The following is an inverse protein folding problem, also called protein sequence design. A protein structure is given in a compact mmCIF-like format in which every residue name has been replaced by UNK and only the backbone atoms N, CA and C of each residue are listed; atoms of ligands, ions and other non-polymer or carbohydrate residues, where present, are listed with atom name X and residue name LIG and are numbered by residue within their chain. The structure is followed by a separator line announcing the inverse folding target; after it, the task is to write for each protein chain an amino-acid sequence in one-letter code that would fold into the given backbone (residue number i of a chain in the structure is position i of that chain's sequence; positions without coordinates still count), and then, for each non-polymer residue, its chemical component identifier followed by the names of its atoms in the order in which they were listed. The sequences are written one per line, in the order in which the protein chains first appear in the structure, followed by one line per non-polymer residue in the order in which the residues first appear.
data_IF_249524032334
#
_entry.id   IF_249524032334
#
_cell.length_a   1.000
_cell.length_b   1.000
_cell.length_c   1.000
_cell.angle_alpha   90.00
_cell.angle_beta   90.00
_cell.angle_gamma   90.00
#
_symmetry.space_group_name_H-M   'P 1'
#
loop_
_entity.id
_entity.type
_entity.pdbx_description
1 polymer ?
#
# COMPACT_ATOMS: atom_id res chain seq x y z
N UNK A 1 2.01 22.36 -12.18
CA UNK A 1 3.24 21.23 -12.74
C UNK A 1 2.57 20.11 -12.34
N UNK A 2 2.34 18.79 -12.34
CA UNK A 2 1.63 17.85 -11.91
C UNK A 2 3.05 17.23 -10.64
N UNK A 3 2.44 17.54 -9.63
CA UNK A 3 3.98 16.27 -9.42
C UNK A 3 3.80 14.63 -9.04
N UNK A 4 4.44 13.82 -9.55
CA UNK A 4 4.34 12.74 -9.92
C UNK A 4 4.08 11.89 -8.41
N UNK A 5 3.86 11.08 -8.38
CA UNK A 5 4.02 9.61 -7.41
C UNK A 5 5.59 9.85 -6.59
N UNK A 6 5.89 10.12 -4.92
CA UNK A 6 7.02 9.75 -4.99
C UNK A 6 7.54 8.31 -4.96
N UNK A 7 9.01 8.20 -5.38
CA UNK A 7 9.16 6.57 -5.70
C UNK A 7 9.07 5.71 -4.79
N UNK A 8 9.62 6.30 -3.39
CA UNK A 8 9.02 5.03 -2.49
C UNK A 8 7.80 4.90 -2.20
N UNK A 9 6.45 5.31 -2.32
CA UNK A 9 5.21 4.98 -2.41
C UNK A 9 4.84 4.15 -3.15
N UNK A 10 5.67 4.88 -4.69
CA UNK A 10 5.27 4.13 -6.30
C UNK A 10 6.12 2.86 -5.57
N UNK A 11 7.31 2.36 -5.23
CA UNK A 11 7.88 0.87 -5.00
C UNK A 11 6.64 -0.13 -4.07
N UNK A 12 6.10 0.59 -2.95
CA UNK A 12 5.62 0.13 -1.49
C UNK A 12 4.58 -0.35 -2.61
N UNK A 13 3.63 0.25 -3.09
CA UNK A 13 2.32 0.39 -3.89
C UNK A 13 2.30 -0.83 -5.02
N UNK A 14 3.57 -1.11 -5.48
CA UNK A 14 3.89 -2.16 -6.85
C UNK A 14 4.44 -3.32 -6.25
N UNK A 15 5.16 -3.29 -5.18
CA UNK A 15 4.94 -4.41 -3.96
C UNK A 15 3.64 -5.63 -3.24
N UNK A 16 2.72 -4.01 -3.40
CA UNK A 16 1.32 -4.48 -2.46
C UNK A 16 0.82 -5.13 -3.35
N UNK A 17 0.68 -4.36 -4.76
CA UNK A 17 -0.44 -4.87 -6.00
C UNK A 17 0.00 -6.25 -6.56
N UNK A 18 1.62 -6.75 -6.09
CA UNK A 18 2.16 -7.97 -6.72
C UNK A 18 1.71 -9.16 -5.91
N UNK A 19 1.77 -8.64 -4.74
CA UNK A 19 1.02 -9.32 -4.00
C UNK A 19 -0.84 -10.05 -3.86
N UNK A 20 -1.49 -8.82 -3.91
CA UNK A 20 -2.90 -8.86 -3.92
C UNK A 20 -3.52 -8.91 -5.82
N UNK A 21 -2.75 -8.78 -6.20
CA UNK A 21 -3.03 -8.72 -7.29
C UNK A 21 -3.78 -7.55 -7.60
N UNK A 22 -3.56 -7.18 -9.58
CA UNK A 22 -4.32 -5.61 -9.67
C UNK A 22 -5.39 -5.31 -9.09
N UNK A 23 -6.37 -6.31 -9.34
CA UNK A 23 -7.85 -6.41 -9.28
C UNK A 23 -8.06 -5.75 -7.75
N UNK A 24 -7.67 -6.20 -6.91
CA UNK A 24 -6.93 -5.68 -5.93
C UNK A 24 -6.92 -4.64 -5.13
N UNK A 25 -5.70 -4.26 -5.74
CA UNK A 25 -5.38 -3.49 -5.51
C UNK A 25 -5.89 -1.60 -5.83
N UNK A 26 -6.58 -2.06 -7.25
CA UNK A 26 -7.08 -1.05 -7.76
C UNK A 26 -8.62 -0.26 -7.22
N UNK A 27 -9.20 -1.35 -6.42
CA UNK A 27 -10.58 -1.16 -5.83
C UNK A 27 -10.11 -1.00 -4.73
N UNK A 28 -9.13 -0.81 -4.17
CA UNK A 28 -8.79 -0.61 -2.32
C UNK A 28 -9.15 0.91 -2.09
N UNK A 29 -9.32 0.99 -0.65
CA UNK A 29 -9.21 2.72 -0.36
C UNK A 29 -7.44 3.38 -0.57
N UNK A 30 -6.91 2.21 -0.36
CA UNK A 30 -5.07 2.66 -0.47
C UNK A 30 -4.98 3.24 -1.90
N UNK A 31 -5.40 2.96 -3.27
CA UNK A 31 -5.81 3.24 -4.51
C UNK A 31 -6.06 4.83 -4.39
N UNK A 32 -7.16 4.58 -3.88
CA UNK A 32 -8.27 6.41 -3.76
C UNK A 32 -7.68 7.22 -2.92
N UNK A 33 -7.26 6.95 -2.41
CA UNK A 33 -6.24 8.04 -1.27
C UNK A 33 -4.86 8.48 -2.20
N UNK A 34 -4.41 7.41 -2.82
CA UNK A 34 -2.86 8.05 -4.06
C UNK A 34 -3.25 8.58 -5.07
N UNK A 35 -4.78 7.92 -5.16
CA UNK A 35 -5.10 9.48 -6.45
C UNK A 35 -5.75 10.20 -6.02
N UNK A 36 -6.15 10.83 -4.78
CA UNK A 36 -5.79 12.09 -3.86
C UNK A 36 -4.80 12.67 -3.85
N UNK A 37 -3.81 12.11 -3.70
CA UNK A 37 -1.87 12.23 -3.89
C UNK A 37 -2.20 12.83 -1.79
N UNK A 38 -2.59 11.69 -1.13
CA UNK A 38 -2.75 11.60 0.35
C UNK A 38 -1.69 10.46 0.51
N UNK A 39 -0.50 10.56 0.30
CA UNK A 39 0.96 9.62 0.25
C UNK A 39 0.70 8.70 1.24
N UNK A 40 0.81 9.59 2.90
CA UNK A 40 1.36 9.08 3.90
C UNK A 40 -0.46 8.03 4.31
N UNK A 41 -1.80 9.08 4.12
CA UNK A 41 -2.73 8.53 4.61
C UNK A 41 -3.23 6.87 3.44
N UNK A 42 -2.58 6.78 2.61
CA UNK A 42 -2.44 5.65 1.58
C UNK A 42 -1.51 4.23 2.08
N UNK A 43 -0.48 5.47 2.55
CA UNK A 43 0.78 3.65 3.08
C UNK A 43 0.27 3.41 4.32
N UNK A 44 -1.09 4.17 5.00
CA UNK A 44 -1.61 3.57 6.43
C UNK A 44 -2.58 2.91 6.45
N UNK A 45 -3.16 2.48 5.06
CA UNK A 45 -3.61 1.66 4.38
C UNK A 45 -3.17 0.08 4.09
N UNK A 46 -2.08 -0.16 4.01
CA UNK A 46 -1.20 -1.40 3.64
C UNK A 46 -1.76 -2.40 5.17
N UNK A 47 -1.66 -2.25 6.25
CA UNK A 47 -1.96 -2.96 7.50
C UNK A 47 -3.25 -3.75 7.90
N UNK A 48 -4.37 -3.11 6.89
CA UNK A 48 -5.36 -3.67 6.42
C UNK A 48 -5.36 -5.12 5.43
N UNK A 49 -4.45 -5.30 4.71
CA UNK A 49 -3.87 -6.39 4.21
C UNK A 49 -3.38 -7.90 4.46
N UNK A 50 -4.20 -8.10 5.87
CA UNK A 50 -3.20 -9.04 6.30
C UNK A 50 -3.66 -10.40 6.55
N UNK A 51 -4.99 -10.27 6.32
CA UNK A 51 -6.16 -11.41 6.49
C UNK A 51 -6.41 -12.44 4.72
N UNK A 52 -6.17 -13.40 5.24
CA UNK A 52 -6.43 -14.76 4.11
C UNK A 52 -7.67 -15.64 4.74
N UNK A 53 -8.84 -15.31 3.72
CA UNK A 53 -10.19 -16.33 3.65
C UNK A 53 -10.64 -15.67 5.10
N UNK A 54 -10.08 -14.66 5.83
CA UNK A 54 -10.81 -14.16 6.71
C UNK A 54 -9.78 -14.36 7.87
N UNK A 55 -8.49 -15.08 7.82
CA UNK A 55 -7.56 -15.71 9.22
C UNK A 55 -6.45 -14.98 9.10
N UNK A 56 -6.27 -13.98 10.13
CA UNK A 56 -5.00 -13.04 10.26
C UNK A 56 -3.84 -14.18 9.66
N UNK A 57 -2.42 -13.99 9.41
CA UNK A 57 -1.52 -13.98 8.57
C UNK A 57 -0.39 -12.99 9.08
N UNK A 58 0.70 -13.68 9.76
CA UNK A 58 1.80 -13.23 10.39
C UNK A 58 2.74 -12.43 9.69
N UNK A 59 2.87 -13.48 8.13
CA UNK A 59 3.52 -13.39 7.20
C UNK A 59 3.54 -11.72 5.94
N UNK A 60 2.17 -11.77 6.41
CA UNK A 60 0.98 -10.28 5.61
C UNK A 60 1.62 -9.40 6.36
N UNK A 61 1.38 -9.66 7.79
CA UNK A 61 1.14 -8.42 8.98
C UNK A 61 3.27 -7.43 8.69
N UNK A 62 4.19 -8.33 8.77
CA UNK A 62 5.35 -8.59 8.82
C UNK A 62 5.62 -8.09 6.77
N UNK A 63 5.43 -8.25 6.43
CA UNK A 63 5.54 -7.31 4.66
C UNK A 63 5.18 -6.28 5.01
N UNK A 64 3.62 -5.88 5.10
CA UNK A 64 2.70 -4.72 5.34
C UNK A 64 3.61 -3.84 6.06
N UNK A 65 4.19 -4.15 7.27
CA UNK A 65 5.05 -3.40 8.15
C UNK A 65 6.11 -2.45 7.34
N UNK A 66 6.80 -3.43 6.36
CA UNK A 66 8.19 -2.99 5.77
C UNK A 66 7.64 -2.54 4.57
N UNK A 67 6.54 -2.75 4.06
CA UNK A 67 6.02 -1.80 2.70
C UNK A 67 5.80 0.12 3.57
N UNK A 68 5.24 -0.17 4.53
CA UNK A 68 4.54 1.01 5.20
C UNK A 68 5.75 1.56 5.09
N UNK A 69 6.66 1.19 6.25
CA UNK A 69 7.81 1.74 6.49
C UNK A 69 8.74 2.22 5.22
N UNK A 70 8.65 1.51 4.23
CA UNK A 70 9.06 1.94 2.77
C UNK A 70 8.53 3.28 2.77
N UNK A 71 7.30 3.47 2.23
CA UNK A 71 6.19 4.16 1.92
C UNK A 71 6.36 5.65 2.49
N UNK A 72 6.65 5.72 3.93
CA UNK A 72 6.21 6.56 4.64
C UNK A 72 7.68 7.21 4.48
N UNK A 73 9.09 6.85 4.04
CA UNK A 73 10.57 7.55 3.83
C UNK A 73 10.00 8.50 2.72
N UNK A 74 9.22 8.52 2.07
CA UNK A 74 8.47 9.23 0.55
C UNK A 74 7.27 9.69 1.08
N UNK A 75 6.90 9.46 1.74
CA UNK A 75 5.15 10.26 1.47
C UNK A 75 5.07 11.36 2.11
#
# INVERSE_FOLDING_TARGET
MVQPMPQKVYDAVVSFAFNVGTGNACSSTLVKLLNQRRWADACHQLPRWVYVKGVFNQGLDNRRAREMAWCLKGA
#
